data_IF_865608896873
#
_entry.id   IF_865608896873
#
_cell.length_a   1.000
_cell.length_b   1.000
_cell.length_c   1.000
_cell.angle_alpha   90.00
_cell.angle_beta   90.00
_cell.angle_gamma   90.00
#
_symmetry.space_group_name_H-M   'P 1'
#
loop_
_entity.id
_entity.type
_entity.pdbx_description
1 polymer ?
#
# COMPACT_ATOMS: atom_id res chain seq x y z
N UNK A 1 -22.33 9.18 -17.62
CA UNK A 1 -20.85 8.78 -17.70
C UNK A 1 -20.04 10.13 -17.61
N UNK A 2 -18.75 9.96 -16.77
CA UNK A 2 -18.44 11.61 -16.06
C UNK A 2 -16.76 12.14 -17.19
N UNK A 3 -16.59 10.47 -17.65
CA UNK A 3 -15.50 10.33 -18.58
C UNK A 3 -16.37 10.84 -20.54
N UNK A 4 -16.22 11.58 -21.16
CA UNK A 4 -16.76 11.65 -22.43
C UNK A 4 -16.25 10.99 -23.82
N UNK A 5 -14.69 11.11 -23.34
CA UNK A 5 -13.49 10.28 -24.37
C UNK A 5 -13.56 9.26 -24.18
N UNK A 6 -14.40 8.34 -25.28
CA UNK A 6 -13.97 6.68 -25.02
C UNK A 6 -12.20 6.04 -25.18
N UNK A 7 -11.54 6.94 -25.71
CA UNK A 7 -10.01 6.49 -25.43
C UNK A 7 -9.33 6.15 -24.45
N UNK A 8 -9.79 8.42 -23.60
CA UNK A 8 -9.36 8.54 -21.91
C UNK A 8 -9.89 7.76 -21.35
N UNK A 9 -11.30 6.98 -21.35
CA UNK A 9 -11.69 5.85 -20.36
C UNK A 9 -11.06 4.68 -20.35
N UNK A 10 -10.46 3.90 -22.11
CA UNK A 10 -9.68 2.96 -22.23
C UNK A 10 -8.63 3.15 -21.14
N UNK A 11 -7.84 4.23 -21.32
CA UNK A 11 -6.68 4.71 -20.64
C UNK A 11 -6.72 4.52 -19.13
N UNK A 12 -7.38 5.46 -18.77
CA UNK A 12 -8.04 5.74 -17.24
C UNK A 12 -8.69 3.95 -16.37
N UNK A 13 -9.02 3.40 -17.10
CA UNK A 13 -9.71 2.08 -16.63
C UNK A 13 -8.82 0.72 -15.91
N UNK A 14 -8.22 0.74 -15.01
CA UNK A 14 -6.82 -0.28 -14.65
C UNK A 14 -7.38 -1.68 -15.15
N UNK A 15 -6.24 -2.33 -15.51
CA UNK A 15 -6.42 -4.00 -15.61
C UNK A 15 -6.15 -4.61 -14.70
N UNK A 16 -7.26 -4.66 -13.22
CA UNK A 16 -7.00 -5.36 -12.34
C UNK A 16 -8.64 -5.04 -11.61
N UNK A 17 -9.17 -6.25 -10.59
CA UNK A 17 -10.41 -6.54 -10.36
C UNK A 17 -10.60 -5.12 -9.34
N UNK A 18 -11.50 -4.61 -9.34
CA UNK A 18 -11.85 -3.34 -8.09
C UNK A 18 -12.15 -3.97 -6.53
N UNK A 19 -11.39 -3.36 -5.71
CA UNK A 19 -10.27 -3.34 -4.67
C UNK A 19 -9.95 -4.42 -4.32
N UNK A 20 -8.89 -4.45 -5.21
CA UNK A 20 -7.47 -5.08 -5.27
C UNK A 20 -6.56 -3.77 -4.66
N UNK A 21 -6.70 -2.80 -4.83
CA UNK A 21 -6.30 -1.70 -4.21
C UNK A 21 -7.71 -1.03 -3.68
N UNK A 22 -6.68 -0.04 -2.38
CA UNK A 22 -8.12 0.78 -1.88
C UNK A 22 -8.05 1.86 -2.99
N UNK A 23 -9.48 1.76 -2.59
CA UNK A 23 -10.72 2.47 -3.73
C UNK A 23 -10.23 4.30 -3.19
N UNK A 24 -9.64 5.32 -4.12
CA UNK A 24 -9.58 6.56 -4.10
C UNK A 24 -10.90 7.03 -4.10
N UNK A 25 -11.53 7.70 -3.22
CA UNK A 25 -12.85 8.97 -3.47
C UNK A 25 -12.84 10.51 -4.11
N UNK A 26 -12.97 10.92 -4.84
CA UNK A 26 -12.81 11.75 -5.26
C UNK A 26 -14.35 12.55 -6.41
N UNK A 27 -14.53 13.45 -6.55
CA UNK A 27 -15.51 13.79 -7.46
C UNK A 27 -14.61 14.76 -8.63
N UNK A 28 -13.79 15.47 -7.84
CA UNK A 28 -12.74 16.19 -8.84
C UNK A 28 -11.86 15.58 -9.89
N UNK A 29 -11.16 14.48 -10.05
CA UNK A 29 -10.28 13.94 -10.39
C UNK A 29 -10.65 13.26 -12.02
N UNK A 30 -11.97 13.20 -12.24
CA UNK A 30 -12.30 12.85 -13.68
C UNK A 30 -12.63 13.93 -14.60
N UNK A 31 -12.99 15.51 -13.33
CA UNK A 31 -13.08 16.53 -14.23
C UNK A 31 -11.95 16.96 -14.73
N UNK A 32 -10.75 16.93 -13.74
CA UNK A 32 -9.64 17.54 -13.94
C UNK A 32 -8.66 17.14 -14.86
N UNK A 33 -8.84 15.78 -15.52
CA UNK A 33 -8.27 15.09 -16.12
C UNK A 33 -8.60 15.29 -17.16
N UNK A 34 -9.75 15.82 -17.85
CA UNK A 34 -10.53 16.34 -19.10
C UNK A 34 -10.28 17.73 -19.26
N UNK A 35 -9.95 18.26 -18.80
CA UNK A 35 -9.28 19.66 -18.96
C UNK A 35 -8.08 20.14 -20.44
N UNK A 36 -8.00 21.46 -20.94
CA UNK A 36 -7.53 21.20 -22.31
C UNK A 36 -6.02 21.56 -21.96
N UNK A 37 -5.66 21.95 -20.67
CA UNK A 37 -4.28 22.04 -20.45
C UNK A 37 -3.32 20.95 -19.72
N UNK A 38 -4.43 19.95 -19.62
CA UNK A 38 -3.74 18.56 -18.92
C UNK A 38 -3.82 17.47 -20.02
N UNK A 39 -2.68 17.25 -19.60
CA UNK A 39 -2.01 15.85 -20.47
C UNK A 39 -1.75 14.55 -20.03
N UNK A 40 -2.69 13.15 -19.96
CA UNK A 40 -2.13 12.01 -19.51
C UNK A 40 -0.85 11.00 -20.29
N UNK A 41 0.06 11.00 -19.45
CA UNK A 41 1.12 10.58 -19.63
C UNK A 41 0.81 9.17 -19.13
N UNK A 42 0.67 8.02 -20.20
CA UNK A 42 1.47 6.41 -19.57
C UNK A 42 2.70 5.57 -20.31
N UNK A 43 3.03 6.69 -20.67
CA UNK A 43 4.61 5.59 -21.15
C UNK A 43 5.49 5.91 -19.97
N UNK A 44 6.76 4.51 -19.81
CA UNK A 44 7.55 4.76 -18.73
C UNK A 44 8.78 5.73 -19.10
N UNK A 45 8.38 6.44 -17.46
CA UNK A 45 9.89 7.40 -17.68
C UNK A 45 10.81 6.46 -17.54
N UNK A 46 12.20 7.03 -18.58
CA UNK A 46 13.35 6.68 -18.96
C UNK A 46 14.34 7.54 -18.30
N UNK A 47 14.07 8.95 -18.31
CA UNK A 47 15.40 9.28 -17.54
C UNK A 47 14.58 10.93 -17.14
N UNK A 48 15.29 11.51 -16.30
CA UNK A 48 14.28 13.21 -15.89
C UNK A 48 15.91 13.74 -15.94
N UNK A 49 15.76 14.57 -16.33
CA UNK A 49 16.55 16.29 -17.07
C UNK A 49 16.08 17.35 -16.19
N UNK A 50 17.06 18.14 -15.85
CA UNK A 50 17.28 19.42 -15.39
C UNK A 50 15.88 20.37 -15.79
N UNK A 51 15.13 19.83 -16.58
CA UNK A 51 13.96 21.06 -17.42
C UNK A 51 12.71 20.07 -18.38
N UNK A 52 13.50 18.38 -18.15
CA UNK A 52 12.53 17.51 -19.17
C UNK A 52 12.32 16.49 -18.42
N UNK A 53 10.89 15.64 -18.74
CA UNK A 53 11.24 14.32 -18.88
C UNK A 53 10.85 13.69 -20.02
N UNK A 54 12.13 12.47 -20.28
CA UNK A 54 12.34 11.67 -20.90
C UNK A 54 11.67 10.77 -21.01
N UNK A 55 10.76 9.69 -21.93
CA UNK A 55 10.29 8.45 -21.68
C UNK A 55 10.66 7.60 -22.63
N UNK A 56 10.40 6.58 -22.42
CA UNK A 56 11.31 5.21 -23.64
C UNK A 56 10.79 5.05 -24.80
N UNK A 57 9.62 5.77 -25.13
CA UNK A 57 9.41 6.14 -26.60
C UNK A 57 9.74 7.21 -27.43
N UNK A 58 10.47 7.62 -26.55
CA UNK A 58 11.49 9.10 -26.98
C UNK A 58 10.85 10.25 -27.14
N UNK A 59 10.01 10.42 -26.79
CA UNK A 59 8.93 11.78 -26.55
C UNK A 59 9.69 12.47 -24.95
N UNK A 60 9.70 13.63 -25.44
CA UNK A 60 10.14 14.58 -24.32
C UNK A 60 9.27 15.53 -23.99
N UNK A 61 9.31 15.76 -22.66
CA UNK A 61 8.34 16.94 -21.85
C UNK A 61 9.09 18.03 -21.38
N UNK A 62 9.18 19.05 -21.53
CA UNK A 62 9.50 20.44 -20.79
C UNK A 62 8.99 20.49 -19.73
N UNK A 63 9.41 20.52 -18.64
CA UNK A 63 8.67 20.93 -17.16
C UNK A 63 9.00 22.36 -16.33
N UNK A 64 8.41 22.65 -15.56
CA UNK A 64 9.21 23.92 -14.64
C UNK A 64 8.91 23.04 -13.42
N UNK A 65 8.34 22.44 -12.98
CA UNK A 65 7.85 21.57 -11.49
C UNK A 65 7.58 20.06 -11.91
N UNK A 66 8.26 19.16 -11.21
CA UNK A 66 7.97 18.05 -11.12
C UNK A 66 7.20 17.96 -9.38
N UNK A 67 6.16 17.16 -9.10
CA UNK A 67 5.24 16.72 -7.96
C UNK A 67 5.65 15.42 -7.69
N UNK A 68 6.31 14.98 -6.72
CA UNK A 68 6.15 13.28 -6.59
C UNK A 68 5.29 12.60 -5.87
N UNK A 69 4.62 12.07 -6.55
CA UNK A 69 3.25 11.78 -5.90
C UNK A 69 3.46 10.01 -6.33
N UNK A 70 4.45 9.60 -5.83
CA UNK A 70 5.18 8.19 -6.06
C UNK A 70 4.45 7.19 -4.39
N UNK A 71 3.79 7.56 -3.46
CA UNK A 71 3.66 6.86 -2.57
C UNK A 71 4.23 6.76 -1.84
N UNK A 72 4.38 5.44 -0.54
CA UNK A 72 4.89 5.12 1.21
C UNK A 72 5.36 4.05 0.59
N UNK A 73 6.55 3.48 1.24
CA UNK A 73 7.22 2.17 1.91
C UNK A 73 6.34 1.71 3.14
N UNK A 74 5.25 0.71 3.38
CA UNK A 74 4.32 1.30 4.50
C UNK A 74 4.13 -0.51 5.57
N UNK A 75 5.70 -1.32 4.99
CA UNK A 75 5.50 -2.58 5.49
C UNK A 75 7.31 -2.79 5.57
N UNK A 76 8.09 -2.49 6.62
CA UNK A 76 9.40 -2.76 7.11
C UNK A 76 9.51 -3.26 8.40
N UNK A 77 8.76 -3.95 8.93
CA UNK A 77 8.42 -5.06 10.19
C UNK A 77 8.35 -6.70 9.32
N UNK A 78 9.35 -7.17 8.89
CA UNK A 78 9.32 -8.60 8.38
C UNK A 78 8.66 -9.40 9.36
N UNK A 79 8.90 -9.43 10.66
CA UNK A 79 8.25 -10.60 11.83
C UNK A 79 6.62 -11.02 11.87
N UNK A 80 6.83 -11.88 11.20
CA UNK A 80 4.99 -12.53 12.01
C UNK A 80 4.87 -12.25 13.37
N UNK A 81 3.25 -11.59 13.53
CA UNK A 81 2.97 -11.43 14.72
C UNK A 81 1.94 -12.04 14.78
N UNK A 82 1.54 -12.65 16.05
CA UNK A 82 0.14 -12.96 16.50
C UNK A 82 -0.62 -11.68 16.86
N UNK A 83 -2.19 -12.02 16.57
CA UNK A 83 -2.99 -11.25 16.18
C UNK A 83 -2.30 -9.75 15.45
N UNK A 84 -0.77 -9.24 14.79
CA UNK A 84 -0.44 -8.06 14.49
C UNK A 84 0.30 -7.75 15.58
N UNK A 85 -0.17 -8.39 16.53
CA UNK A 85 0.35 -7.33 17.77
C UNK A 85 1.89 -8.25 18.83
N UNK A 86 1.78 -8.97 18.97
CA UNK A 86 2.72 -9.76 19.77
C UNK A 86 3.61 -10.92 18.58
N UNK A 87 4.86 -10.75 18.90
CA UNK A 87 6.05 -11.08 18.32
C UNK A 87 6.65 -12.58 19.58
N UNK A 88 6.79 -13.54 18.72
CA UNK A 88 7.40 -14.61 19.51
C UNK A 88 8.64 -14.37 20.15
N UNK A 89 9.10 -14.63 20.65
CA UNK A 89 10.47 -14.67 21.34
C UNK A 89 11.11 -12.80 21.43
N UNK A 90 9.81 -12.37 21.81
CA UNK A 90 9.65 -11.34 22.01
C UNK A 90 9.37 -10.61 23.16
N UNK A 91 9.87 -11.31 24.51
CA UNK A 91 8.70 -11.03 25.68
C UNK A 91 8.36 -9.41 25.73
N UNK A 92 7.40 -8.95 26.50
CA UNK A 92 6.67 -7.94 27.04
C UNK A 92 7.15 -6.68 25.51
N UNK A 93 7.04 -7.01 24.61
CA UNK A 93 6.73 -6.80 23.28
C UNK A 93 5.97 -6.52 22.77
N UNK A 94 5.23 -5.39 22.25
CA UNK A 94 3.36 -5.39 21.88
C UNK A 94 4.14 -4.50 20.18
N UNK A 95 3.19 -4.55 19.12
CA UNK A 95 3.45 -3.48 18.06
C UNK A 95 2.06 -3.07 17.76
N UNK A 96 1.94 -1.71 17.18
CA UNK A 96 0.66 -1.05 17.04
C UNK A 96 0.87 -1.00 15.42
N UNK A 97 -0.53 -1.46 14.82
CA UNK A 97 -0.32 -1.51 12.99
C UNK A 97 0.55 -2.59 13.00
N UNK A 98 0.66 -3.62 12.85
CA UNK A 98 1.70 -4.65 12.91
C UNK A 98 0.85 -4.81 12.02
N UNK A 99 2.00 -6.52 11.30
CA UNK A 99 1.40 -7.23 9.81
C UNK A 99 0.35 -7.36 10.13
N UNK A 100 -0.55 -8.22 8.72
CA UNK A 100 -1.82 -8.48 8.95
C UNK A 100 -2.84 -7.56 9.33
N UNK A 101 -2.22 -6.36 9.70
CA UNK A 101 -3.76 -5.15 10.02
C UNK A 101 -4.19 -4.00 9.57
N UNK A 102 -2.89 -4.10 8.47
CA UNK A 102 -3.20 -3.34 7.47
C UNK A 102 -5.03 -3.61 6.82
N UNK A 103 -5.86 -1.98 6.21
CA UNK A 103 -6.84 -2.33 5.93
C UNK A 103 -6.77 -1.63 4.79
N UNK A 104 -7.47 -1.75 3.64
CA UNK A 104 -8.02 -1.36 2.50
C UNK A 104 -9.70 -0.83 2.50
N UNK A 105 -10.28 -1.08 3.43
CA UNK A 105 -12.05 -1.04 3.54
C UNK A 105 -12.26 0.09 4.76
N UNK A 106 -11.40 -0.17 5.50
CA UNK A 106 -11.59 0.74 7.01
C UNK A 106 -10.60 1.51 7.64
N UNK A 107 -11.52 2.50 8.14
CA UNK A 107 -10.04 3.06 9.28
C UNK A 107 -9.63 1.75 10.15
N UNK A 108 -8.22 2.71 10.30
CA UNK A 108 -6.88 1.88 10.82
C UNK A 108 -7.00 2.32 12.09
N UNK A 109 -7.77 3.45 12.93
CA UNK A 109 -8.28 3.46 14.00
C UNK A 109 -9.13 2.30 14.90
N UNK A 110 -9.98 1.73 14.44
CA UNK A 110 -10.86 0.59 14.60
C UNK A 110 -9.81 -0.90 14.88
N UNK A 111 -8.35 -0.77 14.15
CA UNK A 111 -7.47 -1.83 14.31
C UNK A 111 -6.82 -1.63 15.98
N UNK A 112 -6.40 0.07 15.72
CA UNK A 112 -5.56 0.32 16.87
C UNK A 112 -5.82 0.24 18.43
N UNK A 113 -7.70 0.39 18.68
CA UNK A 113 -8.70 0.45 19.63
C UNK A 113 -8.34 -1.27 19.98
N UNK A 114 -9.35 -2.37 19.15
CA UNK A 114 -9.02 -3.59 19.45
C UNK A 114 -7.35 -3.81 19.94
N UNK A 115 -6.44 -3.28 19.53
CA UNK A 115 -4.90 -3.95 19.91
C UNK A 115 -4.81 -3.44 21.14
N UNK A 116 -4.88 -1.89 21.22
CA UNK A 116 -5.27 -1.54 23.10
C UNK A 116 -6.18 -2.22 23.55
N UNK A 117 -6.87 -2.58 23.38
CA UNK A 117 -7.93 -3.33 24.11
C UNK A 117 -7.14 -4.91 24.59
N UNK A 118 -6.64 -5.27 23.59
CA UNK A 118 -5.98 -6.66 23.81
C UNK A 118 -4.91 -6.51 24.83
N UNK A 119 -4.14 -5.33 24.51
CA UNK A 119 -2.54 -4.96 25.24
C UNK A 119 -2.64 -4.69 26.80
N UNK A 120 -4.04 -3.98 26.92
CA UNK A 120 -4.44 -3.65 28.11
C UNK A 120 -5.00 -4.96 29.07
N UNK A 121 -5.79 -5.75 28.35
CA UNK A 121 -6.26 -6.98 28.72
C UNK A 121 -4.57 -7.26 29.20
N UNK A 122 -4.03 -8.14 28.34
CA UNK A 122 -2.93 -8.45 28.62
C UNK A 122 -1.61 -8.04 29.87
N UNK A 123 -1.75 -6.55 30.12
CA UNK A 123 -1.04 -6.00 31.08
C UNK A 123 -1.93 -6.97 32.41
N UNK A 124 -3.10 -6.79 32.36
CA UNK A 124 -3.95 -6.70 33.71
C UNK A 124 -3.59 -8.26 34.34
N UNK A 125 -3.82 -9.21 33.43
CA UNK A 125 -3.53 -10.63 33.27
C UNK A 125 -2.22 -10.44 33.51
N UNK A 126 -1.20 -10.46 33.26
CA UNK A 126 0.22 -10.23 34.40
C UNK A 126 0.14 -9.58 35.13
N UNK A 127 -0.82 -8.51 35.37
CA UNK A 127 -0.57 -8.24 36.97
C UNK A 127 -1.49 -8.76 37.93
N UNK A 128 -2.76 -9.29 37.54
CA UNK A 128 -3.46 -10.06 38.56
C UNK A 128 -2.71 -11.43 38.61
N UNK A 129 -1.67 -12.08 37.69
CA UNK A 129 -0.94 -13.58 38.08
C UNK A 129 0.31 -13.00 38.70
N UNK A 130 0.91 -11.82 39.16
CA UNK A 130 2.32 -11.87 39.33
C UNK A 130 3.36 -12.18 38.59
N UNK A 131 2.85 -12.05 37.15
CA UNK A 131 3.50 -12.30 35.55
C UNK A 131 5.12 -11.44 35.49
N UNK A 132 6.11 -12.07 35.50
CA UNK A 132 6.91 -10.86 35.25
C UNK A 132 7.23 -10.77 33.18
N UNK A 133 6.48 -11.51 32.80
CA UNK A 133 6.94 -11.71 31.45
C UNK A 133 5.49 -12.67 31.03
N UNK A 134 5.05 -11.75 29.27
CA UNK A 134 4.13 -12.64 28.65
C UNK A 134 5.02 -12.78 26.93
N UNK A 135 4.86 -13.82 26.75
CA UNK A 135 5.15 -14.10 25.05
C UNK A 135 4.36 -15.15 24.67
N UNK A 136 3.91 -14.98 23.24
CA UNK A 136 3.47 -15.96 22.35
C UNK A 136 4.40 -17.13 22.05
N UNK A 137 3.66 -18.35 22.44
CA UNK A 137 4.46 -19.41 21.88
C UNK A 137 4.47 -19.34 19.94
N UNK A 138 5.80 -19.83 19.45
CA UNK A 138 6.06 -20.08 18.17
C UNK A 138 5.10 -20.63 17.51
N UNK A 139 4.57 -21.73 17.72
CA UNK A 139 3.31 -22.88 17.29
C UNK A 139 2.17 -22.22 16.93
N UNK A 140 2.19 -21.28 18.40
CA UNK A 140 0.90 -21.05 17.94
C UNK A 140 0.57 -19.61 16.74
N UNK A 141 1.70 -18.40 17.55
CA UNK A 141 2.12 -17.67 16.17
C UNK A 141 1.93 -18.16 14.58
N UNK A 142 2.47 -19.17 14.10
CA UNK A 142 2.72 -19.94 12.86
C UNK A 142 1.18 -20.12 12.40
N UNK A 143 0.62 -21.38 13.40
CA UNK A 143 -0.67 -21.64 13.06
C UNK A 143 -1.63 -20.79 12.87
N UNK A 144 -1.40 -19.42 13.69
CA UNK A 144 -2.39 -18.06 13.42
C UNK A 144 -2.06 -17.55 11.82
N UNK A 145 -0.90 -17.55 11.72
CA UNK A 145 -0.63 -16.45 10.24
C UNK A 145 -0.70 -17.67 9.22
N UNK A 146 -0.62 -18.76 9.36
CA UNK A 146 -0.57 -20.09 8.58
C UNK A 146 -2.76 -19.72 7.71
N UNK A 147 -3.34 -19.87 8.81
CA UNK A 147 -4.61 -19.54 8.71
C UNK A 147 -5.62 -18.41 8.15
N UNK A 148 -4.09 -17.31 8.58
CA UNK A 148 -4.47 -16.07 7.40
C UNK A 148 -3.94 -15.86 6.26
N UNK A 149 -2.58 -16.40 5.85
CA UNK A 149 -2.68 -16.31 4.88
C UNK A 149 -3.48 -17.53 3.91
N UNK A 150 -4.00 -18.52 4.27
CA UNK A 150 -4.62 -19.50 3.56
C UNK A 150 -6.44 -18.37 3.03
N UNK A 151 -6.58 -17.70 3.58
CA UNK A 151 -7.73 -16.97 3.52
C UNK A 151 -7.69 -16.16 2.79
N UNK A 152 -6.20 -15.35 2.89
CA UNK A 152 -6.35 -14.11 1.95
C UNK A 152 -6.14 -14.63 0.86
N UNK A 153 -5.77 -15.84 0.78
CA UNK A 153 -5.10 -16.39 -1.22
C UNK A 153 -6.71 -16.91 -2.21
N UNK A 154 -7.64 -16.15 -1.10
CA UNK A 154 -8.81 -16.61 -2.05
C UNK A 154 -9.23 -14.95 -2.06
N UNK A 155 -9.06 -14.46 -1.67
CA UNK A 155 -9.95 -12.53 -1.92
C UNK A 155 -9.02 -12.15 -2.85
N UNK A 156 -9.44 -10.85 -3.18
CA UNK A 156 -9.14 -9.78 -4.03
C UNK A 156 -7.93 -9.46 -4.05
N UNK A 157 -7.39 -8.85 -2.69
CA UNK A 157 -6.03 -9.17 -2.50
C UNK A 157 -4.46 -9.71 -2.93
N UNK A 158 -5.55 -10.92 -3.18
CA UNK A 158 -4.55 -11.61 -3.59
C UNK A 158 -4.12 -12.15 -4.85
N UNK A 159 -5.96 -12.28 -5.82
CA UNK A 159 -6.05 -12.86 -7.25
C UNK A 159 -6.94 -11.55 -7.95
N UNK A 160 -6.94 -10.49 -7.16
CA UNK A 160 -7.29 -9.43 -8.38
C UNK A 160 -6.43 -8.85 -9.20
N UNK A 161 -5.74 -9.42 -9.80
CA UNK A 161 -4.46 -9.26 -10.86
C UNK A 161 -3.87 -7.73 -10.92
N UNK A 162 -4.12 -7.02 -9.17
CA UNK A 162 -2.54 -5.71 -8.87
C UNK A 162 -2.35 -6.39 -8.17
N UNK A 163 -1.23 -5.09 -8.41
CA UNK A 163 -0.01 -5.08 -7.26
C UNK A 163 -0.11 -3.96 -6.85
N UNK A 164 0.34 -3.85 -5.15
CA UNK A 164 -0.10 -2.86 -4.33
C UNK A 164 1.26 -3.38 -3.45
N UNK A 165 1.30 -2.22 -2.12
CA UNK A 165 2.02 -1.94 -1.24
C UNK A 165 1.70 -2.94 -0.12
N UNK A 166 0.25 -3.19 -0.22
CA UNK A 166 -0.21 -4.26 1.37
C UNK A 166 0.56 -5.90 0.67
N UNK A 167 1.27 -5.76 -0.48
CA UNK A 167 1.86 -6.96 -1.21
C UNK A 167 3.04 -6.89 -0.44
N UNK A 168 3.83 -7.77 -0.55
CA UNK A 168 5.71 -7.56 -0.29
C UNK A 168 6.21 -6.94 -0.97
N UNK A 169 7.36 -6.40 -0.75
CA UNK A 169 8.39 -6.27 -1.90
C UNK A 169 10.00 -6.25 -0.75
N UNK A 170 10.98 -6.90 -1.55
CA UNK A 170 11.90 -7.44 -0.95
C UNK A 170 12.69 -6.92 -0.39
N UNK A 171 12.79 -7.27 1.08
CA UNK A 171 14.36 -6.37 1.80
C UNK A 171 14.18 -8.10 2.75
N UNK A 172 15.45 -9.28 2.86
CA UNK A 172 16.17 -10.15 3.42
C UNK A 172 15.18 -10.85 4.00
N UNK A 173 15.42 -12.03 3.74
CA UNK A 173 15.58 -13.39 4.38
C UNK A 173 15.03 -14.95 2.62
N UNK A 174 16.38 -15.71 2.69
CA UNK A 174 15.93 -16.76 2.10
C UNK A 174 14.77 -17.91 2.76
N UNK A 175 13.60 -17.62 2.11
CA UNK A 175 12.68 -18.76 1.59
C UNK A 175 11.56 -18.19 0.96
N UNK A 176 10.89 -19.01 0.12
CA UNK A 176 10.08 -18.56 -1.23
C UNK A 176 8.77 -18.15 -0.52
N UNK A 177 8.91 -16.45 -0.46
CA UNK A 177 7.52 -15.67 -0.45
C UNK A 177 7.95 -14.50 -1.41
N UNK A 178 6.47 -13.89 -1.91
CA UNK A 178 6.37 -13.20 -2.67
C UNK A 178 6.87 -12.26 -2.90
N UNK A 179 7.73 -11.83 -3.61
CA UNK A 179 8.53 -10.49 -3.79
C UNK A 179 8.45 -9.72 -5.22
N UNK A 180 7.95 -9.04 -5.93
CA UNK A 180 7.83 -8.14 -7.17
C UNK A 180 7.76 -6.57 -6.97
N UNK A 181 8.67 -6.02 -7.54
CA UNK A 181 8.63 -4.01 -7.63
C UNK A 181 7.81 -3.95 -8.79
N UNK A 182 6.84 -3.25 -9.23
CA UNK A 182 5.91 -3.39 -10.59
C UNK A 182 5.36 -2.05 -10.46
N UNK A 183 5.97 -1.54 -11.40
CA UNK A 183 4.75 -0.02 -12.06
C UNK A 183 4.40 0.91 -11.27
N UNK A 184 5.00 1.58 -10.33
CA UNK A 184 4.38 2.76 -9.99
C UNK A 184 3.58 3.58 -11.39
N UNK A 185 2.81 3.72 -11.44
CA UNK A 185 2.02 4.90 -12.37
C UNK A 185 2.66 5.68 -10.91
N UNK A 186 4.15 5.96 -11.76
CA UNK A 186 4.76 7.55 -11.02
C UNK A 186 3.65 8.83 -11.74
N UNK A 187 2.45 9.08 -11.06
CA UNK A 187 2.03 10.22 -10.80
C UNK A 187 3.01 11.30 -10.96
N UNK A 188 3.69 11.80 -11.99
CA UNK A 188 4.65 13.33 -12.13
C UNK A 188 3.00 14.14 -12.69
N UNK A 189 2.83 14.88 -11.69
CA UNK A 189 1.91 15.50 -12.14
C UNK A 189 3.44 17.15 -12.54
N UNK A 190 3.61 17.03 -14.24
CA UNK A 190 3.95 17.60 -14.95
C UNK A 190 2.96 19.43 -14.70
N UNK A 191 3.70 20.32 -14.02
CA UNK A 191 2.69 21.41 -14.62
C UNK A 191 3.94 22.29 -15.63
N UNK A 192 3.66 22.16 -17.03
CA UNK A 192 3.89 23.17 -18.02
C UNK A 192 3.05 24.72 -17.89
N UNK A 193 4.15 25.26 -18.61
CA UNK A 193 4.13 27.32 -18.58
C UNK A 193 2.10 27.19 -19.02
N UNK A 194 1.12 26.82 -18.89
CA UNK A 194 0.27 28.17 -18.73
C UNK A 194 0.36 29.30 -17.26
N UNK A 195 0.77 30.37 -18.33
CA UNK A 195 1.08 32.07 -18.04
C UNK A 195 0.16 31.51 -16.49
N UNK A 196 2.14 31.58 -15.61
CA UNK A 196 1.26 32.05 -14.46
C UNK A 196 1.58 33.67 -14.78
N UNK A 197 0.31 34.46 -15.13
CA UNK A 197 0.20 35.93 -15.09
C UNK A 197 -1.06 36.11 -13.99
#
# INVERSE_FOLDING_TARGET
MQVKDEELRKKLTPPFDFGCKRALVTNDWYPAIQKPNVKLVTNRIKEIKSDSIVTYDGDEYPVDIIIWSTGYMVQTFPMPAYRGVTVPNFPNFFVLVGPNTGLGHNSIIVMIEAQIQYITQALLYMNENNAQSLDVKQDVNDRYNDNIQSKLKKTVWQSGGCRSWYQNANIYLEETEIYIFTDQCIFIYVLTKTSFK
#
